data_IF_996296028361
#
_entry.id   IF_996296028361
#
_cell.length_a   1.000
_cell.length_b   1.000
_cell.length_c   1.000
_cell.angle_alpha   90.00
_cell.angle_beta   90.00
_cell.angle_gamma   90.00
#
_symmetry.space_group_name_H-M   'P 1'
#
loop_
_entity.id
_entity.type
_entity.pdbx_description
1 polymer ?
#
# COMPACT_ATOMS: atom_id res chain seq x y z
N UNK A 1 20.71 -4.31 -1.23
CA UNK A 1 19.75 -4.87 -2.46
C UNK A 1 19.48 -3.58 -2.68
N UNK A 2 18.67 -3.64 -4.07
CA UNK A 2 18.37 -2.62 -4.73
C UNK A 2 17.27 -2.65 -5.49
N UNK A 3 16.03 -1.48 -4.77
CA UNK A 3 15.23 -1.17 -4.81
C UNK A 3 14.53 0.10 -5.11
N UNK A 4 13.57 0.19 -5.72
CA UNK A 4 12.25 1.29 -6.47
C UNK A 4 11.28 1.88 -6.08
N UNK A 5 10.68 2.56 -6.26
CA UNK A 5 8.71 2.42 -6.17
C UNK A 5 8.05 1.77 -6.94
N UNK A 6 8.60 1.07 -8.10
CA UNK A 6 7.89 -0.56 -7.66
C UNK A 6 7.00 -1.05 -7.06
N UNK A 7 5.79 -1.75 -7.04
CA UNK A 7 4.98 -2.51 -6.68
C UNK A 7 6.12 -3.78 -5.79
N UNK A 8 6.95 -4.63 -6.55
CA UNK A 8 7.99 -5.52 -6.34
C UNK A 8 8.64 -5.07 -5.36
N UNK A 9 9.13 -4.30 -5.50
CA UNK A 9 10.63 -3.58 -4.84
C UNK A 9 9.73 -3.39 -3.39
N UNK A 10 8.63 -2.84 -3.13
CA UNK A 10 7.77 -2.12 -1.95
C UNK A 10 7.49 -3.46 -1.10
N UNK A 11 7.17 -4.82 -1.65
CA UNK A 11 7.21 -5.75 -0.66
C UNK A 11 8.09 -6.34 0.00
N UNK A 12 9.15 -6.12 -0.95
CA UNK A 12 10.66 -6.40 0.06
C UNK A 12 11.33 -5.63 0.88
N UNK A 13 10.54 -4.39 0.77
CA UNK A 13 10.75 -3.60 1.99
C UNK A 13 9.98 -3.43 3.50
N UNK A 14 8.57 -3.64 2.66
CA UNK A 14 7.69 -4.12 3.65
C UNK A 14 8.25 -5.36 4.40
N UNK A 15 8.37 -6.35 4.05
CA UNK A 15 8.92 -7.74 4.52
C UNK A 15 10.20 -7.25 5.45
N UNK A 16 10.93 -6.84 5.03
CA UNK A 16 12.39 -6.31 5.48
C UNK A 16 12.09 -5.45 6.89
N UNK A 17 11.17 -4.36 6.73
CA UNK A 17 10.79 -3.73 7.62
C UNK A 17 10.02 -4.45 8.68
N UNK A 18 8.73 -5.80 8.61
CA UNK A 18 8.23 -6.66 9.65
C UNK A 18 9.26 -8.00 10.29
N UNK A 19 10.22 -7.79 9.45
CA UNK A 19 11.42 -8.69 9.92
C UNK A 19 12.01 -8.01 10.46
N UNK A 20 12.29 -6.89 10.72
CA UNK A 20 13.80 -6.36 11.49
C UNK A 20 14.97 -6.43 10.80
N UNK A 21 14.99 -6.56 8.91
CA UNK A 21 16.18 -7.16 8.45
C UNK A 21 16.65 -5.65 8.49
N UNK A 22 16.89 -4.92 8.79
CA UNK A 22 17.32 -3.65 8.49
C UNK A 22 18.69 -3.77 9.03
N UNK A 23 19.40 -4.54 9.63
CA UNK A 23 20.86 -4.56 10.49
C UNK A 23 21.40 -5.51 8.98
N UNK A 24 20.98 -6.52 8.52
CA UNK A 24 21.56 -7.74 7.41
C UNK A 24 21.64 -7.09 5.94
N UNK A 25 20.13 -6.18 5.80
CA UNK A 25 20.14 -5.88 4.69
C UNK A 25 19.96 -4.47 3.98
N UNK A 26 21.08 -3.80 3.78
CA UNK A 26 21.56 -2.33 3.51
C UNK A 26 20.71 -2.38 1.84
N UNK A 27 20.41 -0.90 1.70
CA UNK A 27 19.34 -0.54 0.61
C UNK A 27 19.93 0.57 -0.16
N UNK A 28 19.65 0.19 -1.38
CA UNK A 28 19.86 1.57 -2.55
C UNK A 28 18.54 1.60 -3.28
N UNK A 29 18.63 2.74 -3.37
CA UNK A 29 17.50 3.48 -4.09
C UNK A 29 17.36 3.84 -5.55
N UNK A 30 17.03 3.51 -6.39
CA UNK A 30 17.10 3.91 -7.83
C UNK A 30 16.10 5.27 -7.83
N UNK A 31 16.38 6.15 -8.95
CA UNK A 31 15.70 6.90 -9.60
C UNK A 31 14.13 6.85 -10.03
N UNK A 32 12.93 7.88 -9.45
CA UNK A 32 12.05 7.02 -9.56
C UNK A 32 11.29 6.70 -11.38
N UNK A 33 12.91 7.76 -12.21
CA UNK A 33 12.00 8.01 -13.54
C UNK A 33 12.85 6.84 -14.16
N UNK A 34 12.10 6.30 -15.07
CA UNK A 34 12.13 5.30 -15.50
C UNK A 34 12.09 5.00 -17.45
N UNK A 35 13.22 5.88 -17.56
CA UNK A 35 13.60 6.44 -19.09
C UNK A 35 13.97 5.11 -20.59
N UNK A 36 15.09 6.16 -21.26
CA UNK A 36 15.86 5.26 -22.13
C UNK A 36 16.15 3.84 -21.83
N UNK A 37 17.24 4.19 -20.75
CA UNK A 37 18.14 3.30 -20.37
C UNK A 37 17.62 2.31 -18.85
N UNK A 38 16.40 2.11 -18.34
CA UNK A 38 15.44 1.69 -17.80
C UNK A 38 15.63 2.67 -16.12
N UNK A 39 16.16 1.59 -15.16
CA UNK A 39 16.27 2.40 -13.78
C UNK A 39 17.86 2.76 -13.99
N UNK A 40 17.65 3.87 -13.08
CA UNK A 40 19.03 4.56 -12.80
C UNK A 40 19.53 5.24 -11.90
N UNK A 41 20.71 5.03 -11.33
CA UNK A 41 21.49 5.50 -9.95
C UNK A 41 21.33 7.19 -10.01
N UNK A 42 20.47 8.10 -10.95
CA UNK A 42 20.93 9.36 -10.68
C UNK A 42 20.42 9.59 -9.24
N UNK A 43 20.52 10.29 -8.27
CA UNK A 43 20.64 10.84 -6.69
C UNK A 43 20.39 11.94 -6.67
N UNK A 44 20.13 12.75 -8.01
CA UNK A 44 19.37 13.69 -7.78
C UNK A 44 17.78 14.32 -7.59
N UNK A 45 17.01 12.74 -6.83
CA UNK A 45 15.60 13.16 -6.68
C UNK A 45 15.97 12.89 -5.14
N UNK A 46 15.36 13.47 -4.13
CA UNK A 46 14.76 12.87 -2.83
C UNK A 46 14.33 11.59 -2.63
N UNK A 47 15.34 10.60 -1.63
CA UNK A 47 15.14 9.48 -1.37
C UNK A 47 15.98 8.64 -2.18
N UNK A 48 16.09 8.75 -3.23
CA UNK A 48 17.23 8.20 -4.38
C UNK A 48 18.30 8.26 -3.85
N UNK A 49 19.31 7.02 -3.76
CA UNK A 49 20.59 7.14 -3.09
C UNK A 49 21.48 6.97 -3.97
N UNK A 50 21.32 6.80 -5.17
CA UNK A 50 22.98 6.24 -5.90
C UNK A 50 22.65 4.77 -5.91
N UNK A 51 23.95 4.18 -6.22
CA UNK A 51 24.44 2.58 -5.88
C UNK A 51 25.48 3.26 -5.24
N UNK A 52 24.87 2.55 -3.87
CA UNK A 52 26.31 2.56 -2.63
C UNK A 52 26.85 1.65 -2.58
N UNK A 53 26.58 0.59 -3.26
CA UNK A 53 27.89 -0.20 -3.66
C UNK A 53 28.89 -0.16 -4.53
N UNK A 54 28.74 0.16 -5.68
CA UNK A 54 29.82 0.06 -6.97
C UNK A 54 29.28 1.36 -7.67
N UNK A 55 28.53 2.37 -7.25
CA UNK A 55 28.45 3.53 -7.46
C UNK A 55 28.26 3.38 -9.27
N UNK A 56 27.44 2.36 -9.79
CA UNK A 56 27.23 2.39 -11.01
C UNK A 56 26.29 3.55 -11.18
N UNK A 57 26.05 4.44 -12.72
CA UNK A 57 24.96 4.88 -13.14
C UNK A 57 23.59 4.19 -13.24
N UNK A 58 23.67 2.99 -14.06
CA UNK A 58 22.21 2.21 -14.32
C UNK A 58 22.56 0.79 -13.80
N UNK A 59 21.13 0.70 -13.58
CA UNK A 59 20.92 -1.05 -12.51
C UNK A 59 21.27 -1.61 -13.87
N UNK A 60 20.94 -2.03 -14.75
CA UNK A 60 21.12 -3.26 -15.87
C UNK A 60 23.05 -3.26 -15.90
N UNK A 61 24.33 -2.28 -15.14
CA UNK A 61 25.32 -1.84 -15.18
C UNK A 61 25.50 -3.32 -13.91
N UNK A 62 24.43 -3.34 -12.82
CA UNK A 62 24.50 -4.35 -11.92
C UNK A 62 24.35 -6.12 -12.37
N UNK A 63 23.11 -5.83 -13.39
CA UNK A 63 23.30 -7.19 -14.40
C UNK A 63 24.21 -7.56 -14.83
N UNK A 64 25.07 -7.15 -15.81
CA UNK A 64 26.27 -7.02 -16.55
C UNK A 64 27.36 -7.79 -15.76
N UNK A 65 27.23 -6.94 -14.47
CA UNK A 65 28.50 -7.28 -13.51
C UNK A 65 27.92 -8.82 -13.50
N UNK A 66 26.94 -9.19 -12.48
CA UNK A 66 26.97 -10.36 -12.27
C UNK A 66 26.73 -11.70 -13.94
N UNK A 67 26.82 -11.36 -14.83
CA UNK A 67 26.54 -12.05 -15.95
C UNK A 67 26.68 -10.91 -17.35
N UNK A 68 27.94 -10.48 -17.74
CA UNK A 68 28.64 -9.70 -18.79
C UNK A 68 27.81 -10.34 -20.62
N UNK A 69 26.84 -11.35 -20.09
CA UNK A 69 26.22 -11.62 -21.67
C UNK A 69 24.90 -11.47 -21.03
N UNK A 70 24.61 -10.89 -19.85
CA UNK A 70 22.68 -11.45 -19.59
C UNK A 70 21.76 -10.76 -20.56
N UNK A 71 21.00 -11.87 -21.06
CA UNK A 71 19.88 -11.11 -21.99
C UNK A 71 18.55 -11.25 -21.28
N UNK A 72 17.73 -10.43 -20.98
CA UNK A 72 16.73 -10.47 -20.12
C UNK A 72 16.24 -8.72 -19.38
N UNK A 73 15.37 -8.86 -18.91
CA UNK A 73 14.61 -7.67 -18.39
C UNK A 73 14.96 -7.06 -17.30
N UNK A 74 15.60 -5.92 -16.78
CA UNK A 74 16.77 -5.56 -15.94
C UNK A 74 15.32 -5.03 -15.32
N UNK A 75 15.04 -5.71 -13.98
CA UNK A 75 14.26 -5.83 -13.01
C UNK A 75 14.30 -5.00 -11.42
N UNK A 76 13.16 -4.86 -10.53
CA UNK A 76 13.73 -4.24 -9.62
C UNK A 76 12.56 -5.37 -8.90
N UNK A 77 12.47 -5.84 -7.30
CA UNK A 77 13.64 -5.53 -6.34
C UNK A 77 15.30 -6.42 -7.19
N UNK A 78 16.68 -6.10 -6.86
CA UNK A 78 17.18 -6.84 -6.95
C UNK A 78 17.88 -7.41 -5.34
N UNK A 79 17.72 -8.84 -5.31
CA UNK A 79 18.79 -9.39 -4.47
C UNK A 79 19.83 -9.62 -4.13
N UNK A 80 21.06 -9.17 -3.82
CA UNK A 80 22.54 -8.86 -4.70
C UNK A 80 23.42 -10.31 -3.41
N UNK A 81 23.86 -10.46 -3.69
CA UNK A 81 25.23 -11.01 -2.65
C UNK A 81 26.64 -10.35 -3.23
N UNK A 82 26.56 -9.48 -1.98
CA UNK A 82 28.54 -9.13 -1.97
C UNK A 82 29.26 -9.57 -1.98
N UNK A 83 29.40 -11.31 -1.30
CA UNK A 83 30.71 -11.78 -1.48
C UNK A 83 30.78 -12.38 -2.57
N UNK A 84 30.02 -13.15 -3.25
CA UNK A 84 29.58 -13.89 -4.76
C UNK A 84 30.00 -12.55 -5.99
N UNK A 85 29.32 -11.35 -5.66
CA UNK A 85 29.09 -10.05 -6.66
C UNK A 85 27.81 -10.54 -7.63
N UNK A 86 27.00 -11.32 -7.05
CA UNK A 86 26.07 -11.97 -8.24
C UNK A 86 24.42 -11.78 -7.78
N UNK A 87 23.64 -12.01 -8.48
CA UNK A 87 21.99 -11.93 -8.49
C UNK A 87 21.76 -13.09 -7.77
N UNK A 88 21.45 -12.91 -6.22
CA UNK A 88 20.46 -14.19 -5.82
C UNK A 88 19.38 -14.14 -6.19
N UNK A 89 18.63 -13.03 -6.46
CA UNK A 89 17.02 -13.35 -7.28
C UNK A 89 16.42 -11.56 -7.49
N UNK A 90 15.57 -11.67 -8.71
CA UNK A 90 15.29 -10.99 -8.74
C UNK A 90 13.59 -10.56 -8.47
N UNK A 91 13.56 -11.79 -8.36
CA UNK A 91 11.51 -12.50 -8.08
C UNK A 91 11.01 -11.90 -7.26
N UNK A 92 10.62 -11.09 -6.87
CA UNK A 92 10.16 -10.44 -5.58
C UNK A 92 9.25 -11.71 -4.56
N UNK A 93 8.42 -12.21 -5.30
CA UNK A 93 7.52 -13.42 -4.63
C UNK A 93 8.73 -14.01 -3.92
N UNK A 94 9.89 -14.75 -4.18
CA UNK A 94 10.53 -15.62 -3.64
C UNK A 94 11.57 -15.13 -2.33
N UNK A 95 11.49 -13.66 -2.96
CA UNK A 95 12.30 -12.48 -1.77
C UNK A 95 12.32 -12.45 -0.34
N UNK A 96 10.48 -12.84 -0.63
CA UNK A 96 9.97 -12.15 0.81
C UNK A 96 9.89 -13.21 1.38
N UNK A 97 9.82 -14.99 0.76
CA UNK A 97 9.81 -15.85 1.42
C UNK A 97 10.90 -15.86 1.73
N UNK A 98 12.29 -15.70 1.02
CA UNK A 98 13.44 -15.91 1.96
C UNK A 98 13.65 -14.92 3.06
N UNK A 99 13.50 -13.52 3.29
CA UNK A 99 13.14 -12.62 4.50
C UNK A 99 11.95 -13.46 5.60
N UNK A 100 10.56 -13.89 5.10
CA UNK A 100 9.93 -14.73 6.15
C UNK A 100 10.81 -15.54 7.42
N UNK A 101 11.91 -16.36 7.10
CA UNK A 101 12.40 -17.60 7.83
C UNK A 101 14.23 -17.60 7.44
N UNK A 102 14.86 -16.96 6.69
CA UNK A 102 16.17 -17.24 6.41
C UNK A 102 17.06 -16.96 7.63
N UNK A 103 16.56 -15.66 8.17
CA UNK A 103 16.96 -14.86 9.35
C UNK A 103 16.89 -15.06 10.90
N UNK A 104 15.62 -15.93 10.43
CA UNK A 104 15.74 -16.55 12.15
C UNK A 104 16.26 -17.11 13.20
N UNK A 105 17.28 -17.70 12.69
CA UNK A 105 18.42 -18.10 13.79
C UNK A 105 19.26 -16.65 14.04
N UNK A 106 19.33 -15.50 13.13
CA UNK A 106 20.14 -14.77 13.08
C UNK A 106 19.96 -13.15 14.31
N UNK A 107 18.45 -13.70 14.97
CA UNK A 107 17.73 -12.30 15.21
C UNK A 107 16.69 -11.67 14.38
N UNK A 108 16.21 -12.02 13.32
CA UNK A 108 15.12 -11.42 12.85
C UNK A 108 13.88 -11.32 13.83
N UNK A 109 13.06 -10.43 13.75
CA UNK A 109 11.69 -10.31 14.56
C UNK A 109 10.52 -11.96 14.28
N UNK A 110 9.88 -12.13 15.30
CA UNK A 110 9.29 -13.39 15.12
C UNK A 110 8.16 -12.79 14.36
N UNK A 111 7.59 -13.66 12.87
CA UNK A 111 6.29 -13.02 12.29
C UNK A 111 6.84 -14.60 11.23
N UNK A 112 5.55 -14.99 11.29
CA UNK A 112 5.57 -15.91 9.75
C UNK A 112 4.41 -15.41 9.05
N UNK A 113 4.86 -15.20 7.77
CA UNK A 113 3.63 -13.99 6.54
C UNK A 113 3.37 -15.13 5.66
N UNK A 114 4.01 -16.55 5.72
CA UNK A 114 3.66 -17.59 4.62
C UNK A 114 3.72 -19.31 5.92
N UNK A 115 3.01 -19.22 6.47
CA UNK A 115 2.77 -20.70 7.84
C UNK A 115 2.26 -21.67 6.68
N UNK A 116 2.61 -22.89 7.02
CA UNK A 116 1.84 -23.89 6.56
C UNK A 116 0.44 -24.29 6.47
N UNK A 117 -0.20 -23.62 7.71
CA UNK A 117 -1.45 -24.02 7.87
C UNK A 117 -2.83 -22.97 6.66
N UNK A 118 -1.92 -21.76 6.35
CA UNK A 118 -2.64 -20.77 5.89
C UNK A 118 -1.95 -21.05 4.07
N UNK A 119 -0.76 -21.50 3.70
CA UNK A 119 -0.52 -21.68 2.12
C UNK A 119 -1.58 -21.74 0.98
N UNK A 120 -1.96 -22.47 1.28
CA UNK A 120 -3.77 -23.23 0.20
C UNK A 120 -4.14 -22.34 -0.01
N UNK A 121 -4.67 -20.95 0.77
CA UNK A 121 -5.89 -20.23 1.05
C UNK A 121 -4.98 -18.89 0.80
N UNK A 122 -3.69 -18.72 0.74
CA UNK A 122 -2.89 -17.27 0.55
C UNK A 122 -2.58 -18.19 -0.81
N UNK A 123 -2.11 -19.47 -1.30
CA UNK A 123 -1.47 -19.09 -2.94
C UNK A 123 -3.15 -19.25 -3.80
N UNK A 124 -4.12 -19.51 -2.94
CA UNK A 124 -5.21 -19.36 -4.08
C UNK A 124 -5.69 -17.60 -4.54
N UNK A 125 -5.61 -16.92 -3.03
CA UNK A 125 -5.80 -15.75 -2.77
C UNK A 125 -4.81 -14.93 -3.93
N UNK A 126 -3.48 -15.03 -3.95
CA UNK A 126 -2.61 -14.18 -4.72
C UNK A 126 -2.39 -14.73 -6.08
N UNK A 127 -3.01 -15.96 -6.57
CA UNK A 127 -3.45 -16.06 -8.08
C UNK A 127 -4.20 -15.17 -8.71
N UNK A 128 -5.49 -15.34 -8.21
CA UNK A 128 -6.48 -14.41 -8.63
C UNK A 128 -6.46 -12.70 -8.54
N UNK A 129 -6.11 -12.34 -6.94
CA UNK A 129 -5.38 -11.26 -6.85
C UNK A 129 -4.49 -10.51 -7.66
N UNK A 130 -3.70 -11.36 -7.97
CA UNK A 130 -2.52 -11.05 -8.94
C UNK A 130 -3.12 -10.65 -10.23
N UNK A 131 -3.52 -11.69 -10.70
CA UNK A 131 -4.08 -12.11 -12.28
C UNK A 131 -5.26 -10.54 -12.50
N UNK A 132 -6.18 -10.49 -11.30
CA UNK A 132 -7.47 -9.31 -11.66
C UNK A 132 -7.11 -7.71 -11.45
N UNK A 133 -6.14 -7.79 -10.07
CA UNK A 133 -5.89 -7.08 -9.31
C UNK A 133 -4.47 -6.05 -9.49
N UNK A 134 -3.68 -6.96 -9.53
CA UNK A 134 -2.18 -6.78 -9.35
C UNK A 134 -1.94 -6.19 -10.73
N UNK A 135 -1.81 -7.43 -11.86
CA UNK A 135 -1.59 -6.96 -13.01
C UNK A 135 -2.90 -6.82 -14.03
N UNK A 136 -4.36 -6.64 -13.25
CA UNK A 136 -5.36 -6.02 -13.92
C UNK A 136 -5.05 -4.27 -13.57
N UNK A 137 -4.62 -3.73 -12.93
CA UNK A 137 -4.84 -2.47 -13.58
C UNK A 137 -3.81 -1.91 -14.32
N UNK A 138 -2.52 -2.73 -14.62
CA UNK A 138 -2.09 -2.69 -15.56
C UNK A 138 -2.46 -3.22 -17.09
N UNK A 139 -2.99 -4.19 -17.38
CA UNK A 139 -3.71 -4.73 -18.20
C UNK A 139 -4.82 -3.21 -18.91
N UNK A 140 -5.39 -2.82 -17.60
CA UNK A 140 -6.02 -1.51 -17.97
C UNK A 140 -5.54 -0.37 -18.38
N UNK A 141 -4.26 -0.11 -17.67
CA UNK A 141 -3.78 1.24 -18.05
C UNK A 141 -2.52 1.08 -19.53
N UNK A 142 -2.66 -0.09 -19.92
CA UNK A 142 -1.63 -0.49 -21.30
C UNK A 142 -2.48 -0.45 -22.32
N UNK A 143 -3.16 -0.65 -21.69
CA UNK A 143 -4.96 -1.64 -23.23
C UNK A 143 -4.75 -0.45 -24.46
N UNK A 144 -4.13 -1.02 -25.17
CA UNK A 144 -4.38 -0.34 -26.88
C UNK A 144 -5.36 -0.53 -27.51
N UNK A 145 -6.76 -1.18 -27.53
CA UNK A 145 -7.90 -1.18 -27.41
C UNK A 145 -8.96 -0.97 -26.14
N UNK A 146 -10.25 -0.46 -26.86
CA UNK A 146 -11.41 -0.28 -25.79
C UNK A 146 -12.03 -1.51 -25.32
N UNK A 147 -12.42 -2.59 -25.72
CA UNK A 147 -12.71 -3.92 -25.61
C UNK A 147 -11.62 -4.61 -24.30
N UNK A 148 -10.04 -4.25 -24.79
CA UNK A 148 -9.33 -5.32 -23.56
C UNK A 148 -9.21 -4.19 -22.27
N UNK A 149 -9.45 -2.95 -22.72
CA UNK A 149 -9.60 -1.80 -21.60
C UNK A 149 -10.74 -2.13 -20.36
N UNK A 150 -11.42 -2.28 -21.08
CA UNK A 150 -13.37 -2.70 -20.58
C UNK A 150 -13.04 -4.05 -19.57
N UNK A 151 -12.72 -4.93 -20.51
CA UNK A 151 -12.54 -6.28 -19.90
C UNK A 151 -11.65 -6.39 -18.84
N UNK A 152 -10.60 -6.07 -18.87
CA UNK A 152 -9.36 -5.32 -17.67
C UNK A 152 -9.97 -4.86 -16.70
N UNK A 153 -10.74 -3.11 -16.23
CA UNK A 153 -11.00 -2.79 -15.82
C UNK A 153 -12.47 -3.12 -15.13
N UNK A 154 -13.22 -3.79 -15.48
CA UNK A 154 -14.13 -4.65 -15.18
C UNK A 154 -13.63 -5.73 -14.08
N UNK A 155 -13.07 -6.74 -14.39
CA UNK A 155 -12.37 -7.85 -13.82
C UNK A 155 -11.87 -7.07 -12.87
N UNK A 156 -11.44 -5.61 -12.49
CA UNK A 156 -10.45 -4.87 -11.53
C UNK A 156 -11.18 -4.58 -10.18
N UNK A 157 -12.69 -4.17 -10.81
CA UNK A 157 -13.54 -3.78 -10.24
C UNK A 157 -14.63 -4.78 -9.49
N UNK A 158 -14.78 -5.61 -9.87
CA UNK A 158 -15.52 -7.25 -9.61
C UNK A 158 -14.38 -7.41 -8.80
N UNK A 159 -13.24 -7.83 -8.09
CA UNK A 159 -12.51 -8.54 -7.86
C UNK A 159 -12.14 -7.43 -6.62
N UNK A 160 -12.02 -5.69 -6.78
CA UNK A 160 -12.19 -5.08 -5.58
C UNK A 160 -13.60 -5.21 -4.56
N UNK A 161 -14.52 -5.67 -5.49
CA UNK A 161 -15.97 -5.80 -4.28
C UNK A 161 -15.89 -7.16 -3.78
N UNK A 162 -15.23 -8.12 -4.19
CA UNK A 162 -15.35 -9.17 -3.87
C UNK A 162 -13.70 -9.43 -2.76
N UNK A 163 -12.79 -8.51 -2.67
CA UNK A 163 -12.27 -8.09 -1.59
C UNK A 163 -12.73 -7.19 -0.20
N UNK A 164 -13.29 -6.18 -0.59
CA UNK A 164 -14.33 -5.91 0.11
C UNK A 164 -15.46 -6.53 1.21
N UNK A 165 -16.02 -7.35 0.46
CA UNK A 165 -16.72 -8.40 1.25
C UNK A 165 -15.87 -9.09 2.36
N UNK A 166 -14.93 -9.89 1.69
CA UNK A 166 -14.05 -11.07 2.39
C UNK A 166 -13.72 -9.85 3.39
N UNK A 167 -12.73 -8.52 3.46
CA UNK A 167 -12.54 -7.50 4.39
C UNK A 167 -13.68 -7.00 5.30
N UNK A 168 -15.01 -7.59 5.34
CA UNK A 168 -15.73 -7.01 5.75
C UNK A 168 -16.28 -8.20 6.69
N UNK A 169 -15.90 -9.07 6.38
CA UNK A 169 -16.02 -10.44 7.79
C UNK A 169 -14.93 -10.63 8.35
N UNK A 170 -13.38 -9.86 8.22
CA UNK A 170 -12.24 -10.60 8.59
C UNK A 170 -11.17 -9.52 8.82
N UNK A 171 -10.74 -8.90 9.56
CA UNK A 171 -8.90 -7.89 9.59
C UNK A 171 -8.72 -8.21 8.45
N UNK A 172 -7.86 -9.36 8.04
CA UNK A 172 -6.85 -9.25 7.01
C UNK A 172 -7.48 -10.71 6.03
N UNK A 173 -7.09 -11.00 4.71
CA UNK A 173 -8.07 -11.60 3.67
C UNK A 173 -7.91 -13.17 4.54
N UNK A 174 -7.06 -13.83 4.72
CA UNK A 174 -7.11 -15.08 5.58
C UNK A 174 -7.92 -15.43 6.53
N UNK A 175 -8.55 -14.11 7.82
CA UNK A 175 -8.51 -14.03 8.89
C UNK A 175 -8.27 -13.22 9.82
N UNK A 176 -7.89 -13.62 10.46
CA UNK A 176 -7.24 -12.43 11.87
C UNK A 176 -5.82 -12.66 11.79
N UNK A 177 -4.62 -12.73 10.75
CA UNK A 177 -3.36 -12.96 11.18
C UNK A 177 -2.91 -12.72 9.34
N UNK A 178 -1.94 -11.12 9.65
CA UNK A 178 -1.54 -10.83 8.28
C UNK A 178 -0.52 -11.57 7.95
N UNK A 179 -0.49 -12.17 6.18
CA UNK A 179 0.24 -13.01 5.76
C UNK A 179 0.51 -12.12 4.40
N UNK A 180 1.28 -12.64 3.79
CA UNK A 180 1.94 -12.38 2.22
C UNK A 180 0.91 -12.29 1.30
N UNK A 181 -0.46 -12.50 1.39
CA UNK A 181 -1.63 -12.18 0.28
C UNK A 181 -1.87 -10.83 0.57
N UNK A 182 -2.13 -10.27 1.96
CA UNK A 182 -2.20 -8.88 2.69
C UNK A 182 -1.06 -7.81 2.37
N UNK A 183 -0.37 -8.12 2.08
CA UNK A 183 1.08 -7.27 1.34
C UNK A 183 1.25 -7.35 0.22
N UNK A 184 0.95 -8.29 -0.60
CA UNK A 184 0.33 -7.92 -2.02
C UNK A 184 -0.68 -7.11 -2.49
N UNK A 185 -1.39 -7.69 -1.96
CA UNK A 185 -2.59 -6.39 -2.46
C UNK A 185 -2.42 -4.78 -1.74
N UNK A 186 -1.90 -5.16 -0.47
CA UNK A 186 -1.38 -3.77 0.08
C UNK A 186 -0.76 -3.01 -0.66
N UNK A 187 0.39 -2.86 -1.48
CA UNK A 187 1.07 -2.56 -2.25
C UNK A 187 0.41 -1.91 -3.73
N UNK A 188 -0.78 -2.56 -4.06
CA UNK A 188 -1.12 -2.51 -5.27
C UNK A 188 -2.57 -0.82 -4.84
N UNK A 189 -2.97 -1.15 -3.44
CA UNK A 189 -4.09 -0.12 -3.17
C UNK A 189 -3.38 1.08 -2.73
N UNK A 190 -2.51 1.17 -1.98
CA UNK A 190 -1.34 2.37 -1.79
C UNK A 190 -1.06 3.01 -2.81
N UNK A 191 -0.82 2.78 -4.58
CA UNK A 191 -0.69 3.34 -5.42
C UNK A 191 -2.74 3.81 -6.25
N UNK A 192 -3.55 2.98 -5.88
CA UNK A 192 -4.65 3.06 -6.44
C UNK A 192 -5.17 4.54 -6.69
N UNK A 193 -5.47 4.93 -5.33
CA UNK A 193 -6.25 6.66 -5.81
C UNK A 193 -5.01 7.44 -6.36
N UNK A 194 -3.60 7.78 -5.66
CA UNK A 194 -2.28 8.73 -6.34
C UNK A 194 -2.23 8.53 -7.67
N UNK A 195 -2.58 7.11 -8.33
CA UNK A 195 -1.68 6.82 -9.87
C UNK A 195 -2.93 5.95 -10.40
N UNK A 196 -3.78 4.89 -10.14
CA UNK A 196 -4.16 3.78 -11.02
C UNK A 196 -5.50 4.77 -10.90
N UNK A 197 -6.37 5.42 -10.46
CA UNK A 197 -7.71 5.91 -10.75
C UNK A 197 -7.88 6.91 -11.72
N UNK A 198 -6.56 7.36 -11.99
CA UNK A 198 -6.53 8.71 -13.18
C UNK A 198 -5.41 7.85 -13.87
N UNK A 199 -4.41 7.44 -14.02
CA UNK A 199 -3.17 7.47 -14.91
C UNK A 199 -3.38 6.28 -15.65
N UNK A 200 -3.79 5.49 -15.06
CA UNK A 200 -4.59 4.29 -15.78
C UNK A 200 -6.12 3.25 -15.98
N UNK A 201 -6.94 5.09 -15.30
CA UNK A 201 -8.18 4.81 -15.71
C UNK A 201 -9.33 4.34 -15.03
N UNK A 202 -8.60 3.47 -14.09
CA UNK A 202 -8.96 2.80 -12.57
C UNK A 202 -10.25 3.27 -12.14
N UNK A 203 -11.39 3.70 -12.66
CA UNK A 203 -11.78 5.19 -11.83
C UNK A 203 -13.48 5.23 -11.58
N UNK A 204 -14.02 3.59 -11.66
CA UNK A 204 -15.21 3.67 -11.47
C UNK A 204 -15.60 4.02 -10.06
N UNK A 205 -14.25 3.85 -8.91
CA UNK A 205 -14.44 3.94 -7.77
C UNK A 205 -13.07 4.23 -7.35
N UNK A 206 -12.87 5.09 -6.19
CA UNK A 206 -11.55 5.20 -5.38
C UNK A 206 -11.55 4.34 -4.44
N UNK A 207 -10.30 3.67 -3.66
CA UNK A 207 -10.37 3.17 -2.51
C UNK A 207 -10.86 3.61 -1.38
N UNK A 208 -10.56 4.86 -1.20
CA UNK A 208 -11.14 6.06 -0.25
C UNK A 208 -13.12 5.62 0.08
N UNK A 209 -13.70 5.06 -1.26
CA UNK A 209 -14.97 4.90 -1.39
C UNK A 209 -15.49 3.78 -0.72
N UNK A 210 -14.79 2.86 -0.29
CA UNK A 210 -14.42 1.14 0.24
C UNK A 210 -14.41 1.18 1.46
N UNK A 211 -15.45 1.08 2.42
CA UNK A 211 -15.57 1.17 3.53
C UNK A 211 -14.37 0.08 4.64
N UNK A 212 -13.95 -1.17 3.67
CA UNK A 212 -13.14 -2.32 4.38
C UNK A 212 -11.76 -2.19 3.51
N UNK A 213 -12.04 -1.99 2.16
CA UNK A 213 -10.30 -2.07 1.49
C UNK A 213 -9.87 -0.67 1.76
N UNK A 214 -10.32 1.04 2.23
CA UNK A 214 -10.02 2.12 2.84
C UNK A 214 -9.27 1.63 4.64
N UNK A 215 -10.40 0.96 4.98
CA UNK A 215 -9.98 0.68 6.51
C UNK A 215 -8.34 -0.10 6.73
N UNK A 216 -8.54 -1.37 5.68
CA UNK A 216 -7.45 -2.07 5.55
C UNK A 216 -6.58 -1.44 4.90
N UNK A 217 -6.01 -0.46 3.79
CA UNK A 217 -4.95 -0.01 3.71
C UNK A 217 -4.89 0.94 4.67
N UNK A 218 -5.30 1.91 5.69
CA UNK A 218 -4.99 2.62 6.75
C UNK A 218 -3.99 1.72 7.90
N UNK A 219 -4.74 0.14 7.81
CA UNK A 219 -4.63 -0.46 8.96
C UNK A 219 -3.01 -1.23 9.01
N UNK A 220 -3.20 -1.49 7.69
CA UNK A 220 -1.30 -2.00 7.62
C UNK A 220 -0.74 -0.21 6.94
N UNK A 221 -0.76 0.56 6.84
CA UNK A 221 0.04 1.56 6.67
C UNK A 221 0.09 2.30 8.00
N UNK A 222 -0.44 2.26 8.98
CA UNK A 222 -0.26 2.70 10.59
C UNK A 222 0.38 1.87 11.21
N UNK A 223 1.26 0.39 10.77
CA UNK A 223 1.87 -0.59 11.61
C UNK A 223 3.36 0.38 11.87
N UNK A 224 3.83 0.16 12.81
CA UNK A 224 5.08 0.71 12.94
C UNK A 224 6.32 0.30 11.79
N UNK A 225 6.66 1.61 11.40
CA UNK A 225 7.54 1.30 9.84
C UNK A 225 6.67 0.96 8.84
N UNK A 226 5.93 1.37 8.77
CA UNK A 226 5.49 0.66 7.17
C UNK A 226 5.12 2.20 6.38
N UNK A 227 5.11 3.11 7.49
CA UNK A 227 4.83 4.43 6.45
C UNK A 227 6.21 4.80 5.87
N UNK A 228 6.95 4.93 6.31
CA UNK A 228 8.69 5.09 6.15
C UNK A 228 9.06 4.37 4.42
N UNK A 229 8.15 3.47 4.18
CA UNK A 229 8.56 2.32 3.07
C UNK A 229 7.44 3.03 2.13
N UNK A 230 6.60 4.25 2.25
CA UNK A 230 5.74 4.75 1.50
C UNK A 230 6.60 6.18 0.64
N UNK A 231 6.36 6.37 -0.36
CA UNK A 231 7.03 7.75 -0.88
C UNK A 231 5.86 7.63 -1.85
N UNK A 232 5.06 8.68 -1.53
CA UNK A 232 3.86 9.05 -2.83
C UNK A 232 5.00 10.00 -4.49
N UNK A 233 5.52 11.20 -3.52
CA UNK A 233 6.65 12.04 -5.23
C UNK A 233 7.29 10.69 -5.76
N UNK A 234 8.03 9.65 -5.04
CA UNK A 234 8.72 8.41 -6.20
C UNK A 234 7.42 8.10 -7.07
N UNK A 235 6.70 7.22 -5.92
CA UNK A 235 5.43 6.70 -6.59
C UNK A 235 5.13 7.47 -7.95
N UNK A 236 4.37 8.82 -7.61
CA UNK A 236 3.76 9.23 -8.77
C UNK A 236 4.73 10.05 -9.98
N UNK A 237 5.86 10.77 -9.51
CA UNK A 237 6.73 11.00 -10.63
C UNK A 237 7.01 9.63 -11.34
N UNK A 238 7.35 8.04 -10.99
CA UNK A 238 7.52 7.30 -11.68
C UNK A 238 6.47 7.03 -12.94
N UNK A 239 5.62 6.73 -12.37
CA UNK A 239 4.19 6.29 -12.90
C UNK A 239 3.61 7.92 -13.95
N UNK A 240 3.96 8.94 -13.50
CA UNK A 240 3.07 10.20 -14.44
C UNK A 240 4.33 10.53 -15.17
N UNK A 241 5.35 10.08 -14.91
CA UNK A 241 6.85 10.71 -16.24
C UNK A 241 6.98 10.12 -16.90
N UNK A 242 7.05 8.17 -16.55
CA UNK A 242 7.98 7.52 -17.52
C UNK A 242 7.29 7.05 -18.03
N UNK A 243 5.65 6.85 -18.22
CA UNK A 243 4.62 6.32 -19.04
C UNK A 243 4.33 7.64 -20.10
N UNK A 244 5.37 7.91 -20.67
CA UNK A 244 5.34 9.03 -21.56
C UNK A 244 3.93 8.36 -22.79
N UNK A 245 4.01 7.27 -23.62
CA UNK A 245 3.12 6.35 -24.25
C UNK A 245 1.54 6.65 -23.48
N UNK A 246 1.61 6.61 -22.35
CA UNK A 246 -0.10 6.70 -21.63
C UNK A 246 0.05 8.14 -21.06
N UNK A 247 0.73 9.26 -20.88
CA UNK A 247 1.19 10.51 -20.54
C UNK A 247 2.07 11.18 -21.19
N UNK A 248 1.50 11.93 -22.58
CA UNK A 248 3.24 12.56 -23.20
C UNK A 248 3.65 14.06 -22.48
N UNK A 249 2.85 14.53 -21.90
CA UNK A 249 2.82 15.85 -21.39
C UNK A 249 3.82 15.39 -20.00
N UNK A 250 3.58 14.09 -19.16
CA UNK A 250 4.42 13.86 -17.97
C UNK A 250 4.00 14.93 -16.98
N UNK A 251 2.79 15.40 -16.81
CA UNK A 251 2.43 16.19 -16.36
C UNK A 251 1.46 15.20 -14.90
N UNK A 252 1.89 15.67 -13.73
CA UNK A 252 1.31 14.73 -12.10
C UNK A 252 0.06 15.77 -11.99
N UNK A 253 -0.93 14.55 -12.11
CA UNK A 253 -2.41 14.77 -11.37
C UNK A 253 -1.96 16.00 -10.16
N UNK A 254 -2.55 16.58 -9.45
CA UNK A 254 -3.03 16.91 -8.06
C UNK A 254 -3.52 15.98 -7.64
N UNK A 255 -3.88 15.01 -7.93
CA UNK A 255 -4.51 13.48 -7.17
C UNK A 255 -5.69 13.49 -6.30
N UNK A 256 -6.53 12.43 -5.88
CA UNK A 256 -7.60 12.52 -5.25
C UNK A 256 -6.86 12.97 -3.56
N UNK A 257 -7.53 13.51 -2.99
CA UNK A 257 -7.37 13.23 -1.36
C UNK A 257 -7.63 11.94 -0.56
N UNK A 258 -6.97 12.15 0.03
CA UNK A 258 -6.75 10.74 1.11
C UNK A 258 -5.91 10.84 1.66
N UNK A 259 -6.32 10.84 3.71
CA UNK A 259 -5.88 11.35 4.84
C UNK A 259 -5.75 9.09 4.83
N UNK A 260 -4.65 8.49 5.32
CA UNK A 260 -3.95 7.13 5.82
C UNK A 260 -3.85 7.37 6.96
N UNK A 261 -3.33 8.50 7.87
CA UNK A 261 -3.90 8.74 9.08
C UNK A 261 -4.98 8.43 9.62
N UNK A 262 -5.83 8.50 9.21
CA UNK A 262 -6.79 8.56 10.15
C UNK A 262 -7.63 7.44 10.71
N UNK A 263 -7.53 6.81 12.17
CA UNK A 263 -8.21 6.21 12.75
C UNK A 263 -9.03 4.65 11.80
N UNK A 264 -8.75 3.37 11.94
CA UNK A 264 -9.34 2.77 10.58
C UNK A 264 -10.27 1.97 11.73
N UNK A 265 -10.08 1.47 13.27
CA UNK A 265 -10.79 0.89 13.68
C UNK A 265 -11.02 -0.27 13.70
N UNK A 266 -10.05 -1.36 12.87
CA UNK A 266 -10.26 -2.82 12.44
C UNK A 266 -9.34 -3.45 13.48
N UNK A 267 -8.67 -3.20 14.63
CA UNK A 267 -8.63 -3.97 15.29
C UNK A 267 -9.25 -4.88 16.85
N UNK A 268 -10.75 -4.23 16.35
CA UNK A 268 -11.67 -5.15 17.17
C UNK A 268 -12.21 -6.06 15.70
N UNK A 269 -12.37 -7.12 15.77
CA UNK A 269 -13.07 -8.55 14.73
C UNK A 269 -14.62 -8.20 14.79
N UNK A 270 -14.96 -7.52 15.22
CA UNK A 270 -16.52 -7.13 15.90
C UNK A 270 -16.97 -5.90 14.90
N UNK A 271 -18.87 -6.19 13.76
CA UNK A 271 -19.00 -5.22 12.74
C UNK A 271 -18.67 -4.36 13.72
N UNK A 272 -18.38 -3.23 12.41
CA UNK A 272 -18.94 -1.83 12.90
C UNK A 272 -20.15 -1.56 12.75
N UNK A 273 -21.02 -2.07 13.50
CA UNK A 273 -22.20 -1.63 13.67
C UNK A 273 -22.54 -0.14 14.07
N UNK A 274 -22.48 0.96 12.86
CA UNK A 274 -22.55 2.73 13.04
C UNK A 274 -22.32 3.11 14.35
N UNK A 275 -20.97 3.21 14.82
CA UNK A 275 -20.27 4.46 15.64
C UNK A 275 -20.94 5.78 15.25
N UNK A 276 -22.44 6.13 15.64
CA UNK A 276 -22.24 7.42 15.18
C UNK A 276 -21.47 8.21 15.91
N UNK A 277 -21.08 9.17 14.93
CA UNK A 277 -20.34 10.29 15.36
C UNK A 277 -20.53 10.70 16.88
N UNK A 278 -19.64 10.54 17.71
CA UNK A 278 -19.48 11.65 19.24
C UNK A 278 -18.99 13.07 18.91
N UNK A 279 -20.09 13.63 18.56
CA UNK A 279 -19.90 15.06 18.77
C UNK A 279 -19.30 15.82 20.17
N UNK A 280 -17.88 15.98 19.77
CA UNK A 280 -17.12 16.95 20.82
C UNK A 280 -18.02 18.17 21.34
N UNK A 281 -17.99 18.00 23.02
CA UNK A 281 -18.41 18.97 23.51
C UNK A 281 -18.28 20.73 23.21
N UNK A 282 -19.45 21.23 22.81
CA UNK A 282 -19.13 22.69 22.25
C UNK A 282 -18.67 23.26 23.79
N UNK A 283 -17.95 23.95 24.05
CA UNK A 283 -17.49 24.80 24.87
C UNK A 283 -17.58 26.35 24.21
N UNK A 284 -18.37 26.93 24.66
CA UNK A 284 -18.92 28.23 24.06
C UNK A 284 -20.06 28.90 24.84
N UNK A 285 -19.96 28.80 26.82
CA UNK A 285 -20.77 29.69 27.40
C UNK A 285 -19.41 30.12 28.42
N UNK A 286 -19.40 31.63 27.81
CA UNK A 286 -18.48 32.63 28.98
C UNK A 286 -19.46 33.83 28.89
N UNK A 287 -20.30 33.61 29.97
CA UNK A 287 -20.93 34.68 31.30
C UNK A 287 -21.27 35.91 30.04
N UNK A 288 -22.61 36.13 30.76
CA UNK A 288 -22.72 37.71 31.78
C UNK A 288 -24.35 37.91 32.55
N UNK A 289 -24.34 37.26 33.66
CA UNK A 289 -25.51 37.68 34.58
C UNK A 289 -24.87 38.87 35.32
N UNK A 290 -26.04 39.93 35.40
CA UNK A 290 -26.89 39.78 36.77
C UNK A 290 -28.50 40.19 36.06
N UNK A 291 -29.06 39.66 37.19
CA UNK A 291 -29.59 40.31 38.53
C UNK A 291 -30.54 39.59 39.18
N UNK A 292 -30.71 39.30 40.32
CA UNK A 292 -32.11 38.85 41.06
C UNK A 292 -33.34 40.08 40.86
N UNK A 293 -34.75 39.21 40.71
CA UNK A 293 -35.48 40.13 41.76
C UNK A 293 -36.67 38.35 42.08
N UNK A 294 -37.17 38.70 43.45
CA UNK A 294 -37.85 37.69 44.07
C UNK A 294 -39.50 37.97 43.10
N UNK A 295 -40.14 36.46 43.40
CA UNK A 295 -41.48 36.62 44.07
C UNK A 295 -41.89 35.15 44.01
N UNK A 296 -42.26 34.61 45.25
CA UNK A 296 -43.39 34.07 46.23
C UNK A 296 -44.83 33.77 44.78
N UNK A 297 -44.63 32.78 45.24
CA UNK A 297 -46.63 32.29 45.64
C UNK A 297 -46.89 30.99 45.28
N UNK A 298 -47.17 30.09 46.02
CA UNK A 298 -48.00 29.23 46.55
C UNK A 298 -49.15 28.28 45.57
N UNK A 299 -49.30 26.82 45.93
CA UNK A 299 -50.38 25.96 45.91
C UNK A 299 -49.72 24.54 45.16
N UNK A 300 -49.61 23.72 45.24
CA UNK A 300 -49.99 22.25 45.47
C UNK A 300 -50.92 21.75 44.73
N UNK A 301 -50.92 20.56 44.53
CA UNK A 301 -52.19 19.73 44.12
C UNK A 301 -52.96 19.56 43.07
N UNK A 302 -52.70 18.61 42.01
CA UNK A 302 -53.99 17.02 42.05
C UNK A 302 -53.43 16.32 40.99
N UNK A 303 -53.54 15.01 41.19
CA UNK A 303 -53.41 13.52 40.93
C UNK A 303 -54.48 13.31 39.48
N UNK A 304 -54.10 12.59 39.31
CA UNK A 304 -54.83 11.48 38.26
C UNK A 304 -56.07 12.52 37.30
N UNK A 305 -56.14 11.89 36.13
CA UNK A 305 -56.14 10.49 35.02
C UNK A 305 -56.41 10.66 33.96
N UNK A 306 -55.92 9.88 33.14
CA UNK A 306 -56.91 9.23 31.40
C UNK A 306 -57.13 10.07 30.37
N UNK A 307 -56.61 9.91 29.15
CA UNK A 307 -57.06 10.28 27.75
C UNK A 307 -55.90 10.88 27.16
#
# INVERSE_FOLDING_TARGET
MFLSPARGAHRTLIMRKLKGLEPFLPVSVVNPLMLENGWTFDDSFPEATGDTLYQHDFLYQLYLHADPHYTGRVTVPVLWDKKQQTIVSNESAEIIRMFNTAFDGLGARAGDYYPPALREQIDELNGWIYDNVNNGVYKAGFATSQQAYDEAVDAVFTSLERLEQILGQHRYLTGNQLTEADIRLWTTLVRFDPVYVTHFKCDKRRISDYLNLYGFLRDIYQMPGIAETVSFPHIRHHYYRSHKTINPTGIISIGPQQDLNEPHGRESALPLICRAPVMAPNNSENRYLPTIHSRLFLLRSLKKTSD
#
